data_IF_416330346085
#
_entry.id   IF_416330346085
#
_cell.length_a   1.000
_cell.length_b   1.000
_cell.length_c   1.000
_cell.angle_alpha   90.00
_cell.angle_beta   90.00
_cell.angle_gamma   90.00
#
_symmetry.space_group_name_H-M   'P 1'
#
loop_
_entity.id
_entity.type
_entity.pdbx_description
1 polymer ?
#
# COMPACT_ATOMS: atom_id res chain seq x y z
N UNK A 1 6.88 3.19 1.51
CA UNK A 1 7.18 2.13 0.34
C UNK A 1 6.49 0.84 0.27
N UNK A 2 5.72 -0.11 -0.74
CA UNK A 2 5.21 -1.32 -0.33
C UNK A 2 5.14 -2.05 -1.25
N UNK A 3 5.01 -3.38 -1.31
CA UNK A 3 5.03 -4.20 -2.35
C UNK A 3 6.37 -4.52 -2.90
N UNK A 4 6.12 -5.07 -4.57
CA UNK A 4 7.43 -5.48 -5.45
C UNK A 4 8.38 -4.78 -5.14
N UNK A 5 7.86 -3.18 -5.78
CA UNK A 5 8.73 -1.95 -5.91
C UNK A 5 9.98 -2.36 -4.16
N UNK A 6 9.90 -2.44 -3.25
CA UNK A 6 10.36 -2.37 -1.88
C UNK A 6 11.81 -3.28 -2.45
N UNK A 7 11.55 -4.39 -3.12
CA UNK A 7 12.67 -5.21 -3.70
C UNK A 7 13.51 -5.08 -4.84
N UNK A 8 13.23 -3.52 -5.33
CA UNK A 8 13.97 -2.81 -6.39
C UNK A 8 15.30 -2.22 -6.09
N UNK A 9 16.16 -2.78 -5.26
CA UNK A 9 16.86 -2.23 -4.73
C UNK A 9 17.99 -1.15 -5.37
N UNK A 10 18.59 -1.59 -6.99
CA UNK A 10 19.36 -0.63 -7.45
C UNK A 10 18.55 0.99 -8.08
N UNK A 11 17.31 0.67 -8.30
CA UNK A 11 16.57 1.14 -8.94
C UNK A 11 16.67 2.86 -7.42
N UNK A 12 15.95 1.92 -6.24
CA UNK A 12 15.61 2.74 -4.93
C UNK A 12 16.65 3.49 -4.32
N UNK A 13 18.08 2.87 -4.92
CA UNK A 13 19.56 4.15 -4.68
C UNK A 13 19.43 4.85 -5.75
N UNK A 14 19.22 4.75 -7.16
CA UNK A 14 19.52 5.59 -8.10
C UNK A 14 18.43 7.04 -7.50
N UNK A 15 17.41 6.28 -7.24
CA UNK A 15 16.11 7.36 -7.32
C UNK A 15 16.23 8.15 -5.84
N UNK A 16 16.97 7.76 -4.68
CA UNK A 16 16.85 7.93 -3.80
C UNK A 16 17.53 9.16 -3.37
N UNK A 17 18.78 8.10 -3.39
CA UNK A 17 20.21 8.16 -2.97
C UNK A 17 20.63 9.66 -4.08
N UNK A 18 21.23 9.01 -5.21
CA UNK A 18 21.47 9.87 -6.34
C UNK A 18 20.25 10.84 -6.82
N UNK A 19 19.50 10.54 -6.57
CA UNK A 19 18.64 11.83 -7.18
C UNK A 19 18.65 12.95 -6.33
N UNK A 20 18.80 12.81 -4.96
CA UNK A 20 19.01 13.80 -3.23
C UNK A 20 20.36 14.14 -3.90
N UNK A 21 21.17 13.55 -4.06
CA UNK A 21 22.57 14.40 -4.49
C UNK A 21 22.93 15.37 -5.54
N UNK A 22 21.85 14.95 -6.47
CA UNK A 22 21.75 16.01 -8.00
C UNK A 22 20.53 17.12 -7.00
N UNK A 23 19.62 16.92 -6.43
CA UNK A 23 18.47 17.96 -5.81
C UNK A 23 19.84 18.96 -4.86
N UNK A 24 20.70 18.54 -4.59
CA UNK A 24 21.87 19.28 -3.39
C UNK A 24 22.61 20.02 -4.26
N UNK A 25 23.09 19.61 -5.10
CA UNK A 25 23.96 20.25 -6.06
C UNK A 25 23.00 20.83 -6.85
N UNK A 26 22.54 20.69 -7.15
CA UNK A 26 21.59 22.26 -7.73
C UNK A 26 21.29 22.71 -6.71
N UNK A 27 20.68 22.88 -6.04
CA UNK A 27 20.43 24.15 -5.17
C UNK A 27 21.91 24.70 -4.60
N UNK A 28 23.18 23.98 -4.51
CA UNK A 28 24.14 24.29 -4.60
C UNK A 28 24.99 25.37 -5.54
N UNK A 29 24.55 25.31 -6.77
CA UNK A 29 24.53 25.36 -8.39
C UNK A 29 24.25 26.75 -8.61
N UNK A 30 23.09 26.81 -8.36
CA UNK A 30 21.87 28.09 -8.72
C UNK A 30 21.21 28.51 -7.28
N UNK A 31 21.98 28.68 -6.32
CA UNK A 31 21.52 29.19 -4.98
C UNK A 31 20.52 29.34 -4.44
N UNK A 32 19.81 28.08 -4.92
CA UNK A 32 18.37 28.18 -3.68
C UNK A 32 19.02 28.00 -2.66
N UNK A 33 18.20 28.41 -1.75
CA UNK A 33 18.64 28.37 0.03
C UNK A 33 17.78 28.04 0.71
N UNK A 34 16.22 27.15 0.41
CA UNK A 34 15.99 26.61 1.12
C UNK A 34 15.74 24.90 0.79
N UNK A 35 15.82 23.75 1.26
CA UNK A 35 15.62 22.62 0.81
C UNK A 35 14.81 22.14 2.32
N UNK A 36 13.69 21.85 1.87
CA UNK A 36 12.76 20.45 2.63
C UNK A 36 12.73 19.46 2.06
N UNK A 37 13.53 18.58 2.99
CA UNK A 37 13.32 17.26 2.54
C UNK A 37 12.27 16.16 3.10
N UNK A 38 11.47 15.21 2.20
CA UNK A 38 10.52 14.75 3.14
C UNK A 38 10.79 13.24 2.89
N UNK A 39 11.02 12.62 4.16
CA UNK A 39 11.99 11.97 4.91
C UNK A 39 11.04 10.75 5.27
N UNK A 40 11.15 10.08 6.33
CA UNK A 40 10.37 9.03 7.03
C UNK A 40 10.79 8.46 7.81
N UNK A 41 9.40 8.22 9.29
CA UNK A 41 10.15 7.22 10.28
C UNK A 41 10.98 6.06 10.38
N UNK A 42 11.14 5.46 9.11
CA UNK A 42 11.71 4.42 9.14
C UNK A 42 13.15 4.59 8.85
N UNK A 43 13.65 6.09 8.74
CA UNK A 43 15.26 6.13 9.10
C UNK A 43 15.57 5.66 10.59
N UNK A 44 14.73 5.84 11.83
CA UNK A 44 15.39 5.05 13.02
C UNK A 44 14.84 4.10 13.14
N UNK A 45 13.72 3.40 12.34
CA UNK A 45 12.46 2.24 13.00
C UNK A 45 13.63 1.02 11.62
N UNK A 46 13.51 0.12 12.44
CA UNK A 46 13.83 -1.44 12.09
C UNK A 46 13.08 -2.45 12.55
N UNK A 47 11.79 -2.58 13.19
CA UNK A 47 11.32 -3.67 14.15
C UNK A 47 11.33 -3.19 15.13
N UNK A 48 11.97 -2.88 16.10
CA UNK A 48 12.24 -2.86 17.61
C UNK A 48 10.80 -1.78 18.15
N UNK A 49 10.43 -1.89 19.05
CA UNK A 49 9.47 -1.28 19.40
C UNK A 49 9.94 0.51 19.83
N UNK A 50 9.28 0.92 19.80
CA UNK A 50 9.45 2.81 19.70
C UNK A 50 7.87 3.17 20.09
N UNK A 51 8.10 3.67 21.56
CA UNK A 51 6.67 4.04 21.83
C UNK A 51 7.40 5.89 22.00
N UNK A 52 6.45 7.04 21.45
CA UNK A 52 6.64 7.95 21.97
C UNK A 52 8.03 8.51 21.45
N UNK A 53 8.32 8.27 20.27
CA UNK A 53 10.12 8.51 20.30
C UNK A 53 10.47 9.87 19.64
N UNK A 54 11.63 10.37 19.58
CA UNK A 54 11.83 11.94 18.98
C UNK A 54 13.01 11.82 18.36
N UNK A 55 13.51 13.14 17.90
CA UNK A 55 14.47 13.61 17.27
C UNK A 55 15.45 13.06 17.51
N UNK A 56 15.93 12.72 18.66
CA UNK A 56 17.35 12.37 19.46
C UNK A 56 17.59 10.96 18.89
N UNK A 57 16.52 10.28 18.43
CA UNK A 57 16.68 8.68 18.37
C UNK A 57 18.16 8.28 17.03
N UNK A 58 18.68 7.79 17.28
CA UNK A 58 19.96 7.62 16.27
C UNK A 58 19.42 6.66 15.11
N UNK A 59 19.70 6.86 13.86
CA UNK A 59 19.83 6.78 12.58
C UNK A 59 19.80 5.04 12.47
N UNK A 60 18.36 4.69 12.39
CA UNK A 60 18.77 3.00 12.59
C UNK A 60 20.11 2.32 12.00
N UNK A 61 20.74 1.05 11.55
CA UNK A 61 21.87 0.80 11.20
C UNK A 61 21.54 0.52 10.06
N UNK A 62 22.13 1.14 8.91
CA UNK A 62 22.22 0.60 7.58
C UNK A 62 22.17 -0.67 7.28
N UNK A 63 22.72 -1.85 7.86
CA UNK A 63 23.34 -3.01 7.33
C UNK A 63 22.22 -3.53 7.79
N UNK A 64 21.04 -3.26 9.06
CA UNK A 64 20.27 -4.02 9.25
C UNK A 64 19.09 -3.83 9.08
N UNK A 65 18.75 -2.82 8.06
CA UNK A 65 17.28 -2.51 7.41
C UNK A 65 16.94 -3.63 6.40
N UNK A 66 15.95 -4.21 6.73
CA UNK A 66 14.83 -5.46 6.51
C UNK A 66 14.53 -4.95 4.66
N UNK A 67 14.15 -3.78 4.57
CA UNK A 67 13.92 -2.90 3.03
C UNK A 67 14.94 -1.87 2.79
N UNK A 68 15.30 -1.71 1.06
CA UNK A 68 15.77 -0.87 0.28
C UNK A 68 15.21 0.88 0.75
N UNK A 69 14.69 0.68 1.11
CA UNK A 69 13.70 1.81 1.07
C UNK A 69 14.04 3.19 2.54
N UNK A 70 13.90 1.89 3.65
CA UNK A 70 14.35 2.84 4.56
C UNK A 70 15.69 3.12 4.61
N UNK A 71 16.32 1.79 4.05
CA UNK A 71 18.05 2.62 4.12
C UNK A 71 18.19 3.41 3.26
N UNK A 72 17.88 3.87 2.02
CA UNK A 72 17.96 4.46 0.92
C UNK A 72 17.69 6.27 1.64
N UNK A 73 16.27 6.30 2.03
CA UNK A 73 15.94 7.50 3.02
C UNK A 73 16.60 7.66 4.07
N UNK A 74 17.79 7.12 4.87
CA UNK A 74 18.30 7.05 5.83
C UNK A 74 19.56 7.59 5.07
N UNK A 75 20.08 7.21 4.38
CA UNK A 75 21.36 8.01 3.50
C UNK A 75 21.01 9.20 2.95
N UNK A 76 20.00 9.41 2.53
CA UNK A 76 19.77 10.53 1.73
C UNK A 76 19.12 11.84 2.80
N UNK A 77 18.41 11.50 3.72
CA UNK A 77 18.45 12.39 4.97
C UNK A 77 19.74 12.69 5.86
N UNK A 78 20.85 11.68 5.89
CA UNK A 78 21.64 12.48 6.43
C UNK A 78 22.60 13.30 5.12
N UNK A 79 22.95 13.18 4.11
CA UNK A 79 23.16 13.55 3.11
C UNK A 79 22.68 15.33 2.91
N UNK A 80 21.38 15.01 3.35
CA UNK A 80 20.46 16.55 3.30
C UNK A 80 20.95 17.19 4.18
N UNK A 81 20.84 16.57 5.53
CA UNK A 81 21.68 17.53 6.92
C UNK A 81 22.79 17.96 6.83
N UNK A 82 23.23 17.03 6.27
CA UNK A 82 24.78 17.01 6.16
C UNK A 82 25.48 18.67 5.49
N UNK A 83 24.53 18.85 4.14
CA UNK A 83 25.25 20.00 3.67
C UNK A 83 24.11 20.88 4.09
N UNK A 84 23.65 21.28 5.23
CA UNK A 84 23.07 22.29 5.61
C UNK A 84 24.66 23.61 6.09
N UNK A 85 24.25 24.59 5.68
CA UNK A 85 25.04 25.68 6.52
C UNK A 85 26.33 25.75 4.86
N UNK A 86 25.99 24.71 3.95
CA UNK A 86 27.01 24.35 2.75
C UNK A 86 27.19 26.30 2.11
N UNK A 87 28.08 26.70 2.00
CA UNK A 87 28.08 28.24 1.04
C UNK A 87 27.72 27.77 -0.25
N UNK A 88 27.35 28.43 -1.29
CA UNK A 88 26.97 28.62 -2.86
C UNK A 88 28.48 28.34 -3.55
N UNK A 89 28.29 27.88 -4.88
CA UNK A 89 29.32 27.91 -5.60
C UNK A 89 29.46 29.52 -6.12
N UNK A 90 28.85 30.21 -6.28
CA UNK A 90 28.70 31.41 -7.01
C UNK A 90 28.72 32.51 -6.17
N UNK A 91 28.36 32.12 -4.81
CA UNK A 91 28.29 33.13 -3.90
C UNK A 91 28.68 32.49 -2.31
N UNK A 92 29.76 32.85 -1.68
CA UNK A 92 30.20 32.22 -0.59
C UNK A 92 29.51 33.30 0.77
N UNK A 93 28.89 33.89 0.50
CA UNK A 93 27.80 34.74 1.74
C UNK A 93 26.70 34.41 2.27
N UNK A 94 26.30 33.79 0.92
CA UNK A 94 24.73 33.23 1.78
C UNK A 94 25.31 31.30 1.34
N UNK A 95 24.43 30.69 2.14
CA UNK A 95 24.45 29.15 2.14
C UNK A 95 23.13 28.50 1.95
N UNK A 96 23.47 27.05 1.59
CA UNK A 96 21.84 26.44 1.67
C UNK A 96 21.33 25.95 3.17
N UNK A 97 19.91 26.34 3.87
CA UNK A 97 19.84 25.80 4.96
C UNK A 97 18.83 24.39 4.43
N UNK A 98 18.79 23.87 5.23
CA UNK A 98 17.99 22.38 4.55
C UNK A 98 17.52 21.76 6.14
N UNK A 99 16.08 20.99 5.97
CA UNK A 99 15.69 20.26 7.10
C UNK A 99 14.78 19.06 7.05
N UNK A 100 14.72 17.96 7.72
CA UNK A 100 14.15 16.90 6.89
C UNK A 100 12.32 16.72 7.88
N UNK A 101 11.93 16.27 7.25
CA UNK A 101 10.56 15.97 7.63
C UNK A 101 9.86 14.60 7.52
N UNK A 102 9.92 13.99 8.94
CA UNK A 102 9.68 12.50 8.93
C UNK A 102 8.56 11.97 9.03
N UNK A 103 7.40 11.89 8.25
CA UNK A 103 5.79 11.47 8.62
C UNK A 103 5.29 10.70 8.76
N UNK A 104 4.81 10.16 9.35
CA UNK A 104 4.06 8.99 9.71
C UNK A 104 3.49 7.80 8.25
N UNK A 105 2.56 7.32 8.71
CA UNK A 105 1.77 6.47 7.51
C UNK A 105 0.65 7.28 6.91
N UNK A 106 0.73 7.99 5.70
CA UNK A 106 0.33 8.63 5.19
C UNK A 106 -1.23 8.24 4.44
N UNK A 107 -2.24 8.71 5.08
CA UNK A 107 -3.45 8.50 4.01
C UNK A 107 -4.04 9.79 3.79
N UNK A 108 -5.35 9.49 3.03
CA UNK A 108 -6.00 10.85 2.22
C UNK A 108 -6.29 10.34 0.56
N UNK A 109 -7.01 10.74 0.64
CA UNK A 109 -7.98 11.19 -1.18
C UNK A 109 -6.41 11.54 -1.97
N UNK A 110 -6.07 10.11 -3.05
CA UNK A 110 -4.92 10.56 -3.64
C UNK A 110 -3.53 9.95 -3.16
N UNK A 111 -3.73 9.09 -2.08
CA UNK A 111 -2.86 8.11 -1.50
C UNK A 111 -2.90 6.99 -2.74
N UNK A 112 -1.81 6.81 -3.49
CA UNK A 112 -1.54 5.79 -4.48
C UNK A 112 -0.65 5.09 -4.19
N UNK A 113 -0.19 4.12 -3.13
CA UNK A 113 0.99 3.48 -2.66
C UNK A 113 0.39 2.66 -1.80
N UNK A 114 -0.09 2.40 -0.76
CA UNK A 114 -0.44 1.47 0.24
C UNK A 114 -2.09 1.00 0.52
N UNK A 115 -2.36 2.12 0.44
CA UNK A 115 -4.26 2.26 0.44
C UNK A 115 -4.33 0.94 -0.86
N UNK A 116 -4.45 1.56 -2.08
CA UNK A 116 -4.13 0.79 -2.75
C UNK A 116 -4.16 -0.75 -2.91
N UNK A 117 -3.08 -1.06 -2.56
CA UNK A 117 -2.49 -2.55 -2.20
C UNK A 117 -3.47 -3.19 -1.36
N UNK A 118 -3.57 -2.24 0.20
CA UNK A 118 -4.15 -3.08 1.10
C UNK A 118 -5.63 -3.02 0.34
N UNK A 119 -6.68 -2.51 -0.36
CA UNK A 119 -7.66 -2.56 -1.04
C UNK A 119 -7.82 -3.43 -1.92
N UNK A 120 -6.79 -3.63 -2.67
CA UNK A 120 -7.12 -4.35 -3.86
C UNK A 120 -6.65 -6.17 -3.47
N UNK A 121 -5.82 -6.06 -2.06
CA UNK A 121 -5.89 -7.70 -1.36
C UNK A 121 -7.07 -7.81 -0.84
N UNK A 122 -7.97 -6.91 -0.12
CA UNK A 122 -9.08 -7.26 0.67
C UNK A 122 -9.79 -7.17 -0.35
N UNK A 123 -10.11 -6.80 -1.33
CA UNK A 123 -11.30 -7.03 -2.80
C UNK A 123 -11.00 -8.06 -2.99
N UNK A 124 -9.38 -9.01 -3.37
CA UNK A 124 -8.91 -9.98 -3.75
C UNK A 124 -9.22 -11.38 -2.70
N UNK A 125 -9.68 -11.21 -1.15
CA UNK A 125 -9.67 -11.85 -0.44
C UNK A 125 -8.39 -12.28 0.30
N UNK A 126 -7.29 -11.77 0.04
CA UNK A 126 -5.63 -12.10 -0.13
C UNK A 126 -5.36 -11.22 1.83
N UNK A 127 -6.06 -11.09 2.50
CA UNK A 127 -5.97 -10.58 3.85
C UNK A 127 -6.71 -11.76 4.58
N UNK A 128 -5.82 -12.81 4.89
CA UNK A 128 -6.12 -13.82 5.76
C UNK A 128 -5.77 -13.76 7.54
N UNK A 129 -5.28 -12.97 7.36
CA UNK A 129 -4.94 -12.76 8.98
C UNK A 129 -4.84 -10.97 9.51
N UNK A 130 -5.11 -10.34 10.84
CA UNK A 130 -4.36 -9.42 10.83
C UNK A 130 -3.10 -9.84 11.80
N UNK A 131 -2.31 -8.87 11.56
CA UNK A 131 -0.27 -8.91 11.99
C UNK A 131 -0.40 -8.36 13.58
N UNK A 132 0.57 -9.26 14.06
CA UNK A 132 0.93 -8.81 15.62
C UNK A 132 0.14 -8.47 16.66
N UNK A 133 -0.32 -7.85 17.59
CA UNK A 133 -1.08 -8.37 18.85
C UNK A 133 -2.31 -6.72 18.52
N UNK A 134 -3.31 -6.80 18.80
CA UNK A 134 -4.35 -5.58 19.48
C UNK A 134 -4.05 -4.59 19.96
N UNK A 135 -3.17 -4.71 20.91
CA UNK A 135 -2.26 -3.99 21.56
C UNK A 135 -1.49 -2.51 20.89
N UNK A 136 -0.91 -3.05 19.43
CA UNK A 136 0.20 -2.43 18.74
C UNK A 136 -0.44 -1.39 18.39
N UNK A 137 0.53 -0.16 18.52
CA UNK A 137 -0.04 1.31 18.28
C UNK A 137 0.52 1.77 17.06
N UNK A 138 0.34 2.30 15.91
CA UNK A 138 0.88 3.18 14.80
C UNK A 138 0.30 4.55 14.72
N UNK A 139 1.27 5.17 14.27
CA UNK A 139 0.98 6.69 13.80
C UNK A 139 0.34 6.92 12.45
N UNK A 140 -0.40 7.47 12.11
CA UNK A 140 -0.80 7.91 10.91
C UNK A 140 -0.92 9.89 10.63
N UNK A 141 -1.06 9.87 9.54
CA UNK A 141 -0.92 11.36 8.90
C UNK A 141 -2.11 11.82 7.98
N UNK A 142 -2.84 12.61 7.78
CA UNK A 142 -3.84 12.76 6.91
C UNK A 142 -3.30 13.74 5.55
N UNK A 143 -2.82 13.58 4.25
CA UNK A 143 -2.03 14.02 3.27
C UNK A 143 -2.31 15.99 3.50
N UNK A 144 -3.23 16.27 4.14
CA UNK A 144 -3.38 17.92 3.72
C UNK A 144 -2.48 18.05 5.32
N UNK A 145 -2.24 17.20 6.45
CA UNK A 145 -1.50 17.38 7.57
C UNK A 145 -0.30 17.51 6.94
N UNK A 146 0.15 16.94 6.59
CA UNK A 146 1.61 16.30 5.82
C UNK A 146 2.00 17.38 4.73
N UNK A 147 0.68 17.86 3.95
CA UNK A 147 1.63 19.27 3.37
C UNK A 147 1.39 20.73 4.49
N UNK A 148 0.57 20.77 5.22
CA UNK A 148 0.53 21.83 6.10
C UNK A 148 2.02 21.54 6.43
N UNK A 149 2.68 20.45 7.03
CA UNK A 149 3.97 20.22 7.92
C UNK A 149 5.28 20.59 6.73
N UNK A 150 4.85 20.23 5.92
CA UNK A 150 6.09 21.24 4.48
C UNK A 150 5.73 22.01 4.68
N UNK A 151 5.00 23.00 3.97
CA UNK A 151 4.69 24.53 4.27
C UNK A 151 5.56 25.02 5.28
N UNK A 152 5.17 24.55 6.79
CA UNK A 152 5.73 24.92 7.94
C UNK A 152 6.99 24.67 7.77
N UNK A 153 7.71 23.69 7.44
CA UNK A 153 9.19 23.36 7.83
C UNK A 153 10.01 24.07 6.55
N UNK A 154 9.38 24.66 5.95
CA UNK A 154 9.64 25.29 4.70
C UNK A 154 9.52 27.34 5.34
N UNK A 155 8.89 27.94 5.97
CA UNK A 155 8.87 29.22 6.87
C UNK A 155 9.30 28.76 7.66
N UNK A 156 9.81 27.90 8.14
CA UNK A 156 11.22 27.74 9.54
C UNK A 156 12.34 27.94 9.02
N UNK A 157 12.54 27.63 7.85
CA UNK A 157 13.90 27.89 6.67
C UNK A 157 14.00 29.57 6.30
N UNK A 158 13.14 30.18 6.87
CA UNK A 158 13.12 31.82 6.09
C UNK A 158 14.28 32.45 6.97
N UNK A 159 15.23 32.93 6.38
CA UNK A 159 16.49 33.79 6.87
C UNK A 159 16.10 34.93 6.97
N UNK A 160 15.07 35.83 6.60
CA UNK A 160 14.64 37.31 6.49
C UNK A 160 13.49 37.83 7.15
N UNK A 161 13.13 36.95 8.16
CA UNK A 161 12.22 37.35 9.10
C UNK A 161 12.35 38.66 10.10
N UNK A 162 11.41 39.62 9.92
CA UNK A 162 11.82 40.91 10.36
C UNK A 162 12.31 40.55 11.94
N UNK A 163 13.17 41.03 12.49
CA UNK A 163 13.03 41.16 14.15
C UNK A 163 13.72 39.67 14.61
N UNK A 164 13.82 38.58 13.98
CA UNK A 164 14.51 37.06 14.30
C UNK A 164 15.78 37.28 13.65
N UNK A 165 17.12 37.76 14.26
CA UNK A 165 18.57 37.64 14.01
C UNK A 165 19.03 36.29 14.45
N UNK A 166 19.79 35.31 13.64
CA UNK A 166 20.16 34.12 13.65
C UNK A 166 19.45 33.13 11.93
N UNK A 167 20.35 31.86 12.67
CA UNK A 167 20.38 30.68 12.03
C UNK A 167 18.61 30.45 11.97
N UNK A 168 17.66 29.93 10.75
CA UNK A 168 16.76 29.73 10.46
C UNK A 168 16.57 28.62 11.86
N UNK A 169 15.22 28.03 12.02
CA UNK A 169 14.82 27.16 13.46
C UNK A 169 14.90 26.06 12.74
N UNK A 170 14.43 26.26 11.88
CA UNK A 170 14.49 24.31 10.63
C UNK A 170 16.06 24.16 10.50
N UNK A 171 16.97 25.51 10.62
CA UNK A 171 17.62 24.81 9.86
C UNK A 171 18.93 23.56 10.22
N UNK A 172 18.91 22.53 9.61
CA UNK A 172 19.73 21.55 9.78
C UNK A 172 18.78 20.35 10.88
N UNK A 173 17.67 20.77 11.08
CA UNK A 173 17.02 20.17 11.91
C UNK A 173 15.87 18.71 11.18
N UNK A 174 16.01 17.36 11.66
CA UNK A 174 14.47 16.88 11.48
C UNK A 174 13.43 16.92 12.31
N UNK A 175 12.40 16.27 11.82
CA UNK A 175 11.20 16.41 12.68
C UNK A 175 9.93 15.45 12.38
N UNK A 176 9.61 14.71 13.13
CA UNK A 176 8.17 13.83 13.57
C UNK A 176 7.02 14.82 13.31
N UNK A 177 6.45 14.55 12.34
CA UNK A 177 4.92 14.76 11.83
C UNK A 177 3.94 13.85 11.65
N UNK A 178 2.87 13.70 12.35
CA UNK A 178 1.73 12.89 12.72
C UNK A 178 0.09 13.54 13.06
N UNK A 179 -0.75 13.01 13.00
CA UNK A 179 -2.06 13.36 13.38
C UNK A 179 -2.06 13.38 15.13
N UNK A 180 -1.34 13.13 15.56
CA UNK A 180 -1.04 12.40 16.89
C UNK A 180 -1.72 11.84 17.66
N UNK A 181 -2.59 10.85 16.78
CA UNK A 181 -3.38 9.75 17.47
C UNK A 181 -3.16 8.40 17.29
N UNK A 182 -2.00 7.94 18.20
CA UNK A 182 -1.34 6.57 18.10
C UNK A 182 -2.62 5.30 18.40
N UNK A 183 -2.88 4.59 17.07
CA UNK A 183 -3.70 3.26 16.90
C UNK A 183 -3.29 2.50 16.48
N UNK A 184 -4.35 1.13 16.40
CA UNK A 184 -3.99 -0.50 15.91
C UNK A 184 -4.26 -0.15 14.54
N UNK A 185 -3.23 -0.60 13.65
CA UNK A 185 -3.44 0.03 12.03
C UNK A 185 -4.83 -0.77 11.42
N UNK A 186 -4.98 -2.30 12.41
CA UNK A 186 -6.56 -2.67 11.30
C UNK A 186 -7.64 -2.09 11.92
N UNK A 187 -7.58 -1.71 13.22
CA UNK A 187 -8.73 -0.76 13.81
C UNK A 187 -8.79 0.86 12.89
N UNK A 188 -7.75 1.43 12.72
CA UNK A 188 -7.78 2.35 11.42
C UNK A 188 -7.63 2.32 10.13
N UNK A 189 -8.03 1.29 9.38
CA UNK A 189 -8.23 0.75 8.14
C UNK A 189 -9.69 0.36 8.11
N UNK A 190 -10.24 -0.53 9.35
CA UNK A 190 -11.07 -1.03 9.22
C UNK A 190 -12.49 -0.56 8.70
N UNK A 191 -13.13 0.51 9.52
CA UNK A 191 -13.65 1.81 8.56
C UNK A 191 -13.64 2.11 7.11
N UNK A 192 -12.53 2.23 6.60
CA UNK A 192 -12.61 1.86 5.20
C UNK A 192 -13.04 0.76 4.35
N UNK A 193 -12.33 -0.39 4.39
CA UNK A 193 -12.68 -1.67 4.35
C UNK A 193 -14.31 -2.33 4.18
N UNK A 194 -14.68 -2.01 5.42
CA UNK A 194 -16.05 -2.24 5.86
C UNK A 194 -17.01 -1.53 5.18
N UNK A 195 -16.93 -0.10 5.26
CA UNK A 195 -17.51 0.70 3.92
C UNK A 195 -17.49 0.25 2.37
N UNK A 196 -16.14 -0.22 2.12
CA UNK A 196 -16.46 -0.96 0.55
C UNK A 196 -16.46 -2.49 0.51
N UNK A 197 -17.29 -2.88 1.42
CA UNK A 197 -18.08 -4.45 1.90
C UNK A 197 -16.51 -4.93 1.32
N UNK A 198 -15.48 -4.75 1.65
CA UNK A 198 -14.76 -5.76 2.73
C UNK A 198 -14.66 -5.87 3.60
N UNK A 199 -14.29 -7.54 4.01
CA UNK A 199 -14.14 -8.09 5.20
C UNK A 199 -12.62 -7.84 6.05
N UNK A 200 -12.57 -7.48 7.20
CA UNK A 200 -11.20 -7.99 7.85
C UNK A 200 -10.92 -9.32 8.39
N UNK A 201 -9.87 -9.88 8.36
CA UNK A 201 -9.62 -11.03 8.87
C UNK A 201 -10.32 -10.99 10.48
N UNK A 202 -10.47 -12.07 11.14
CA UNK A 202 -10.77 -12.30 12.26
C UNK A 202 -9.58 -12.43 13.05
N UNK A 203 -9.14 -13.51 12.66
CA UNK A 203 -7.65 -14.08 13.62
C UNK A 203 -6.32 -13.46 13.36
N UNK A 204 -5.58 -13.60 14.12
CA UNK A 204 -4.22 -12.27 14.51
C UNK A 204 -3.41 -13.67 13.70
N UNK A 205 -2.28 -12.76 13.24
CA UNK A 205 -0.92 -14.00 13.16
C UNK A 205 0.48 -13.33 14.13
N UNK A 206 1.01 -14.02 15.22
CA UNK A 206 2.24 -13.04 16.03
C UNK A 206 3.30 -12.69 14.38
N UNK A 207 3.78 -11.62 15.20
CA UNK A 207 5.24 -10.82 14.36
C UNK A 207 5.98 -12.06 13.64
N UNK A 208 6.60 -13.06 14.58
CA UNK A 208 7.45 -14.15 14.18
C UNK A 208 7.02 -15.48 12.81
N UNK A 209 5.66 -15.56 13.01
CA UNK A 209 5.12 -16.40 11.94
C UNK A 209 4.92 -15.59 10.80
N UNK A 210 4.08 -14.36 10.53
CA UNK A 210 4.61 -13.16 9.68
C UNK A 210 5.70 -12.94 8.70
N UNK A 211 6.81 -12.75 10.29
CA UNK A 211 8.09 -12.58 9.69
C UNK A 211 8.18 -13.33 8.68
N UNK A 212 8.20 -15.03 9.07
CA UNK A 212 8.76 -16.19 8.76
C UNK A 212 8.09 -16.05 6.99
N UNK A 213 7.04 -16.25 7.04
CA UNK A 213 6.19 -16.26 5.59
C UNK A 213 6.56 -14.68 4.88
N UNK A 214 7.06 -13.59 5.41
CA UNK A 214 7.20 -12.47 4.58
C UNK A 214 8.58 -13.08 3.90
N UNK A 215 9.66 -13.61 4.87
CA UNK A 215 10.80 -14.16 4.48
C UNK A 215 10.89 -15.02 2.80
N UNK A 216 10.05 -15.90 3.52
CA UNK A 216 9.45 -17.22 2.24
C UNK A 216 9.18 -16.41 1.00
N UNK A 217 8.10 -14.69 0.87
CA UNK A 217 7.89 -14.31 0.12
C UNK A 217 8.84 -13.34 -0.46
N UNK A 218 9.70 -13.11 0.35
CA UNK A 218 10.80 -12.39 -0.26
C UNK A 218 11.79 -13.05 -1.16
N UNK A 219 12.11 -14.42 -0.69
CA UNK A 219 13.00 -15.29 -1.27
C UNK A 219 12.72 -15.69 -2.53
N UNK A 220 10.98 -15.91 -2.99
CA UNK A 220 10.41 -16.19 -3.68
C UNK A 220 10.47 -14.71 -4.99
N UNK A 221 10.54 -13.70 -4.57
CA UNK A 221 10.11 -12.73 -5.20
C UNK A 221 11.51 -12.41 -5.41
N UNK A 222 12.75 -12.30 -4.97
CA UNK A 222 13.76 -12.25 -5.22
C UNK A 222 14.52 -13.28 -6.64
N UNK A 223 14.36 -14.47 -6.46
CA UNK A 223 14.50 -15.41 -7.47
C UNK A 223 13.84 -14.83 -9.14
N UNK A 224 12.11 -14.05 -8.85
CA UNK A 224 11.65 -13.79 -9.66
C UNK A 224 11.89 -12.33 -9.89
N UNK A 225 13.52 -11.61 -9.65
CA UNK A 225 13.69 -10.43 -10.01
C UNK A 225 14.11 -9.47 -11.25
N UNK A 226 13.94 -10.43 -12.16
CA UNK A 226 13.78 -9.77 -13.39
C UNK A 226 12.38 -9.80 -13.97
N UNK A 227 11.68 -9.98 -13.20
CA UNK A 227 10.21 -9.63 -13.85
C UNK A 227 9.13 -8.98 -12.94
N UNK A 228 10.02 -8.86 -11.70
CA UNK A 228 9.00 -7.72 -10.96
C UNK A 228 8.22 -6.32 -11.77
N UNK A 229 8.55 -5.86 -12.37
CA UNK A 229 8.10 -4.62 -13.20
C UNK A 229 6.88 -5.40 -14.17
N UNK A 230 6.48 -6.93 -14.26
CA UNK A 230 5.39 -7.26 -14.96
C UNK A 230 4.54 -7.65 -14.66
N UNK A 231 3.35 -7.08 -15.47
CA UNK A 231 2.20 -6.82 -14.73
C UNK A 231 1.29 -8.82 -14.37
N UNK A 232 1.59 -9.69 -15.19
CA UNK A 232 0.96 -10.50 -14.71
C UNK A 232 2.01 -11.38 -13.01
N UNK A 233 2.65 -10.52 -13.14
CA UNK A 233 3.63 -11.02 -11.72
C UNK A 233 2.45 -10.62 -10.65
N UNK A 234 1.99 -11.18 -9.74
CA UNK A 234 0.87 -10.76 -8.49
C UNK A 234 1.95 -9.62 -7.65
N UNK A 235 1.38 -8.95 -6.26
CA UNK A 235 1.91 -8.28 -5.39
C UNK A 235 2.20 -9.43 -4.53
N UNK A 236 3.37 -9.18 -4.07
CA UNK A 236 3.35 -10.06 -2.31
C UNK A 236 2.64 -10.12 -1.39
N UNK A 237 2.00 -10.79 -0.62
CA UNK A 237 0.63 -10.71 0.61
C UNK A 237 1.55 -9.90 1.62
N UNK A 238 2.55 -10.48 2.02
CA UNK A 238 3.61 -9.57 3.21
C UNK A 238 4.83 -9.32 2.48
N UNK A 239 5.89 -8.93 3.08
CA UNK A 239 7.16 -8.48 3.43
C UNK A 239 7.78 -8.25 4.83
N UNK A 240 8.75 -8.43 4.92
CA UNK A 240 9.75 -8.51 6.38
C UNK A 240 9.52 -7.17 7.10
N UNK A 241 9.43 -6.02 6.10
CA UNK A 241 9.42 -4.60 6.74
C UNK A 241 8.08 -4.30 6.85
N UNK A 242 7.23 -4.91 6.32
CA UNK A 242 5.53 -4.53 6.56
C UNK A 242 5.40 -5.52 7.82
N UNK A 243 5.50 -6.91 7.65
CA UNK A 243 5.79 -7.40 9.51
C UNK A 243 5.45 -6.36 10.43
N UNK A 244 6.74 -5.35 10.13
CA UNK A 244 7.33 -4.39 11.13
C UNK A 244 6.44 -3.48 11.51
N UNK A 245 5.71 -2.77 9.70
CA UNK A 245 5.33 -1.66 10.28
C UNK A 245 3.67 -1.83 10.52
N UNK A 246 3.42 -3.05 10.31
CA UNK A 246 1.74 -3.41 11.30
C UNK A 246 1.73 -3.99 12.35
N UNK A 247 3.09 -4.82 12.71
CA UNK A 247 3.12 -5.80 13.73
C UNK A 247 4.12 -5.33 15.19
N UNK A 248 4.61 -4.17 14.94
CA UNK A 248 5.18 -3.90 16.31
C UNK A 248 5.17 -2.48 16.41
N UNK A 249 4.45 -2.14 17.61
CA UNK A 249 4.57 -0.50 17.75
C UNK A 249 5.35 0.20 17.81
N UNK A 250 4.81 1.12 17.17
CA UNK A 250 6.06 2.36 16.67
C UNK A 250 5.21 3.90 16.63
N UNK A 251 5.42 4.58 17.33
CA UNK A 251 5.00 6.12 17.09
C UNK A 251 5.63 6.92 17.99
N UNK A 252 5.82 8.43 17.29
CA UNK A 252 6.53 9.57 17.53
C UNK A 252 5.92 10.96 17.78
N UNK A 253 7.15 11.12 19.23
CA UNK A 253 6.35 13.08 19.24
C UNK A 253 6.66 14.04 18.50
N UNK A 254 5.40 14.74 18.24
CA UNK A 254 4.87 15.69 17.46
C UNK A 254 6.03 17.26 18.29
N UNK A 255 6.37 16.79 19.92
CA UNK A 255 6.35 18.35 20.20
C UNK A 255 7.36 19.09 20.04
N UNK A 256 8.23 18.70 18.94
CA UNK A 256 9.16 19.10 18.62
C UNK A 256 8.77 20.13 17.13
N UNK A 257 8.30 19.51 16.45
CA UNK A 257 7.10 20.09 15.40
C UNK A 257 6.31 21.13 16.03
N UNK A 258 5.74 21.15 16.38
CA UNK A 258 4.81 22.13 17.03
C UNK A 258 5.61 22.88 17.88
N UNK A 259 6.54 23.08 18.76
CA UNK A 259 6.91 24.18 19.25
C UNK A 259 7.49 24.68 18.34
N UNK A 260 8.41 24.40 17.56
CA UNK A 260 9.74 25.15 16.59
C UNK A 260 9.06 25.54 15.21
N UNK A 261 7.96 24.51 14.71
CA UNK A 261 7.24 24.81 13.34
C UNK A 261 5.53 25.20 13.70
N UNK A 262 5.53 25.56 15.02
CA UNK A 262 4.02 25.88 14.88
C UNK A 262 3.08 24.79 14.30
N UNK A 263 3.24 23.26 14.14
CA UNK A 263 2.59 22.28 13.87
C UNK A 263 1.43 22.02 14.74
N UNK A 264 0.54 22.13 14.16
CA UNK A 264 -0.56 21.26 14.63
C UNK A 264 -1.40 20.86 13.63
N UNK A 265 -1.99 19.41 13.76
CA UNK A 265 -3.04 18.94 12.21
C UNK A 265 -4.29 19.79 12.56
N UNK A 266 -4.53 20.18 10.89
CA UNK A 266 -6.01 21.10 10.64
C UNK A 266 -7.08 19.89 10.73
N UNK A 267 -6.93 18.46 10.10
CA UNK A 267 -7.86 17.91 9.61
C UNK A 267 -7.49 16.51 10.88
N UNK A 268 -8.78 16.26 11.36
CA UNK A 268 -8.79 15.71 12.42
C UNK A 268 -9.00 14.11 11.76
N UNK A 269 -8.35 12.54 12.27
CA UNK A 269 -8.44 11.20 11.76
C UNK A 269 -9.51 11.09 11.11
N UNK A 270 -11.13 11.58 12.24
CA UNK A 270 -12.06 10.76 11.50
C UNK A 270 -12.47 11.71 10.43
N UNK A 271 -12.05 12.98 10.31
CA UNK A 271 -12.69 13.77 9.22
C UNK A 271 -11.53 13.04 7.92
N UNK A 272 -10.22 12.67 7.90
CA UNK A 272 -9.41 12.33 6.81
C UNK A 272 -9.89 11.32 7.07
N UNK A 273 -10.40 10.57 7.46
CA UNK A 273 -10.87 9.05 7.59
C UNK A 273 -12.09 9.13 6.59
N UNK A 274 -13.23 10.01 6.80
CA UNK A 274 -14.14 10.37 6.18
C UNK A 274 -14.05 10.71 4.69
N UNK A 275 -13.35 11.60 4.55
CA UNK A 275 -12.70 12.28 2.95
C UNK A 275 -12.08 10.82 2.25
N UNK A 276 -10.66 10.25 3.22
CA UNK A 276 -10.42 9.35 2.32
C UNK A 276 -11.66 7.87 1.97
N UNK A 277 -12.61 7.65 2.76
CA UNK A 277 -13.73 6.97 2.04
C UNK A 277 -14.58 7.19 1.54
N UNK A 278 -14.93 8.51 1.01
CA UNK A 278 -15.88 9.23 -0.01
C UNK A 278 -15.07 9.04 -1.39
N UNK A 279 -13.48 9.32 -1.39
CA UNK A 279 -12.65 9.39 -2.40
C UNK A 279 -12.94 7.23 -2.71
N UNK A 280 -12.53 6.65 -1.95
CA UNK A 280 -12.48 5.22 -2.32
C UNK A 280 -13.60 5.05 -3.05
N UNK A 281 -15.07 4.97 -2.41
CA UNK A 281 -16.41 4.81 -2.84
C UNK A 281 -16.47 5.35 -4.05
N UNK A 282 -16.19 6.66 -4.65
CA UNK A 282 -16.60 6.58 -6.02
C UNK A 282 -15.55 6.20 -6.74
N UNK A 283 -14.23 5.51 -6.49
CA UNK A 283 -13.57 5.15 -7.20
C UNK A 283 -13.89 3.67 -7.33
N UNK A 284 -14.58 2.92 -6.35
CA UNK A 284 -14.93 1.36 -6.20
C UNK A 284 -16.16 2.08 -7.40
N UNK A 285 -17.18 2.65 -7.16
CA UNK A 285 -18.42 3.10 -8.04
C UNK A 285 -17.99 2.79 -9.63
N UNK A 286 -16.75 3.67 -10.07
CA UNK A 286 -16.13 4.04 -11.04
C UNK A 286 -15.43 2.66 -11.84
N UNK A 287 -15.11 1.80 -11.00
CA UNK A 287 -14.72 0.19 -11.40
C UNK A 287 -15.23 -0.66 -11.90
N UNK A 288 -15.20 -1.61 -12.94
CA UNK A 288 -15.35 -2.67 -12.26
C UNK A 288 -15.19 -3.92 -10.78
N UNK A 289 -16.06 -4.07 -9.87
CA UNK A 289 -15.72 -5.01 -9.16
C UNK A 289 -15.75 -6.18 -9.12
N UNK A 290 -15.01 -7.19 -8.60
CA UNK A 290 -14.90 -8.20 -9.04
C UNK A 290 -14.58 -9.45 -7.92
N UNK A 291 -14.91 -10.91 -7.74
CA UNK A 291 -15.15 -11.91 -6.89
C UNK A 291 -13.47 -12.28 -6.22
N UNK A 292 -13.44 -12.66 -5.37
CA UNK A 292 -12.25 -12.88 -4.62
C UNK A 292 -11.19 -14.17 -5.14
N UNK A 293 -10.12 -14.20 -5.14
CA UNK A 293 -9.66 -14.95 -6.24
C UNK A 293 -9.88 -16.04 -6.16
N UNK A 294 -10.44 -16.90 -4.42
CA UNK A 294 -11.16 -18.16 -4.77
C UNK A 294 -12.47 -18.72 -5.63
N UNK A 295 -12.69 -17.66 -5.78
CA UNK A 295 -13.96 -17.71 -7.03
C UNK A 295 -13.59 -18.18 -8.57
N UNK A 296 -12.19 -17.03 -8.53
CA UNK A 296 -11.14 -17.11 -10.12
C UNK A 296 -11.05 -18.43 -10.18
N UNK A 297 -10.10 -19.09 -9.11
CA UNK A 297 -9.36 -20.39 -9.14
C UNK A 297 -11.01 -21.49 -9.63
N UNK A 298 -11.88 -20.92 -8.34
CA UNK A 298 -12.47 -22.36 -8.50
C UNK A 298 -13.49 -22.58 -9.66
N UNK A 299 -14.01 -21.36 -10.62
CA UNK A 299 -14.48 -21.23 -11.91
C UNK A 299 -13.29 -21.44 -13.39
N UNK A 300 -12.52 -20.99 -13.25
CA UNK A 300 -11.11 -21.26 -14.26
C UNK A 300 -10.30 -23.08 -14.01
N UNK A 301 -10.34 -23.43 -12.60
CA UNK A 301 -10.42 -24.90 -12.79
C UNK A 301 -11.23 -25.46 -12.82
N UNK A 302 -12.16 -25.44 -12.06
CA UNK A 302 -13.46 -26.59 -12.05
C UNK A 302 -14.31 -26.79 -13.59
N UNK A 303 -14.47 -26.09 -14.12
CA UNK A 303 -15.00 -25.78 -15.62
C UNK A 303 -14.02 -26.39 -16.42
N UNK A 304 -12.84 -25.98 -16.70
CA UNK A 304 -12.36 -26.88 -17.82
C UNK A 304 -12.01 -27.99 -17.52
N UNK A 305 -11.75 -28.38 -15.94
CA UNK A 305 -11.61 -30.04 -15.15
C UNK A 305 -13.13 -30.95 -15.81
N UNK A 306 -14.15 -29.91 -15.43
CA UNK A 306 -15.47 -30.86 -15.43
C UNK A 306 -15.38 -31.34 -17.38
N UNK A 307 -14.52 -30.25 -18.25
CA UNK A 307 -14.95 -30.09 -19.82
C UNK A 307 -13.77 -31.54 -19.72
N UNK A 308 -12.65 -31.36 -19.27
CA UNK A 308 -11.73 -32.68 -19.57
C UNK A 308 -11.96 -33.88 -19.50
N UNK A 309 -12.84 -33.92 -17.68
CA UNK A 309 -13.30 -35.69 -17.74
C UNK A 309 -14.22 -35.79 -18.51
N UNK A 310 -15.07 -34.93 -18.91
CA UNK A 310 -16.75 -35.73 -19.45
C UNK A 310 -15.95 -35.73 -21.17
N UNK A 311 -15.20 -34.68 -22.13
CA UNK A 311 -15.11 -34.84 -23.62
C UNK A 311 -13.73 -35.72 -23.77
N UNK A 312 -12.84 -35.53 -23.00
CA UNK A 312 -11.41 -35.74 -23.72
C UNK A 312 -10.91 -36.99 -23.29
N UNK A 313 -10.11 -37.46 -23.96
CA UNK A 313 -9.30 -38.98 -24.26
C UNK A 313 -8.46 -39.01 -23.24
N UNK A 314 -8.31 -40.07 -22.57
CA UNK A 314 -7.42 -40.76 -21.43
C UNK A 314 -5.71 -40.38 -21.67
N UNK A 315 -5.62 -39.30 -21.65
CA UNK A 315 -4.15 -38.33 -21.57
C UNK A 315 -3.66 -37.52 -20.49
N UNK A 316 -2.34 -37.67 -19.91
CA UNK A 316 -1.89 -37.17 -19.06
C UNK A 316 -2.93 -37.02 -17.60
N UNK A 317 -3.32 -36.22 -17.70
CA UNK A 317 -4.12 -35.90 -15.75
C UNK A 317 -5.56 -36.43 -16.10
N UNK A 318 -5.89 -36.83 -17.38
CA UNK A 318 -7.37 -36.51 -17.95
C UNK A 318 -7.78 -38.11 -17.05
N UNK A 319 -7.32 -39.26 -17.37
CA UNK A 319 -8.05 -40.40 -16.12
C UNK A 319 -8.13 -40.58 -14.77
N UNK A 320 -7.00 -39.25 -14.55
CA UNK A 320 -7.30 -39.64 -11.97
C UNK A 320 -8.07 -38.73 -12.38
N UNK A 321 -8.70 -37.18 -12.86
CA UNK A 321 -9.48 -36.53 -12.79
C UNK A 321 -10.78 -36.63 -12.97
N UNK A 322 -11.19 -37.66 -13.96
CA UNK A 322 -12.18 -38.86 -14.83
C UNK A 322 -12.29 -39.63 -13.60
N UNK A 323 -11.68 -40.53 -12.47
CA UNK A 323 -12.39 -41.18 -12.18
C UNK A 323 -12.82 -40.62 -10.43
N UNK A 324 -12.22 -39.22 -10.27
CA UNK A 324 -12.77 -38.32 -9.30
C UNK A 324 -14.11 -38.51 -9.73
N UNK A 325 -14.03 -37.52 -11.42
CA UNK A 325 -15.40 -37.21 -11.96
C UNK A 325 -16.74 -38.42 -11.45
N UNK A 326 -16.03 -39.58 -11.83
CA UNK A 326 -17.27 -40.86 -11.85
C UNK A 326 -17.73 -40.96 -10.62
N UNK A 327 -16.57 -40.86 -9.01
CA UNK A 327 -16.96 -41.20 -8.26
C UNK A 327 -18.15 -40.17 -7.38
N UNK A 328 -18.03 -38.53 -8.00
CA UNK A 328 -18.70 -37.52 -7.77
C UNK A 328 -20.01 -37.42 -8.33
N UNK A 329 -20.03 -38.18 -9.66
CA UNK A 329 -21.29 -37.33 -10.31
C UNK A 329 -21.72 -39.18 -10.83
N UNK A 330 -21.28 -40.05 -10.32
CA UNK A 330 -21.91 -41.29 -10.62
C UNK A 330 -21.91 -42.10 -12.27
N UNK A 331 -21.81 -41.16 -13.15
CA UNK A 331 -22.08 -41.91 -14.83
C UNK A 331 -21.08 -40.58 -15.68
N UNK A 332 -20.55 -40.76 -16.70
CA UNK A 332 -20.32 -40.20 -17.69
C UNK A 332 -21.16 -39.20 -18.11
N UNK A 333 -22.25 -39.29 -18.33
CA UNK A 333 -24.07 -39.07 -18.88
C UNK A 333 -23.68 -37.95 -17.67
N UNK A 334 -23.92 -38.06 -16.32
CA UNK A 334 -24.37 -37.12 -15.53
C UNK A 334 -22.98 -35.73 -15.24
N UNK A 335 -21.71 -36.18 -15.72
CA UNK A 335 -20.76 -35.44 -15.47
C UNK A 335 -21.15 -34.24 -17.03
N UNK A 336 -21.29 -35.01 -18.42
CA UNK A 336 -21.66 -34.27 -19.09
C UNK A 336 -22.96 -33.20 -19.26
N UNK A 337 -23.82 -34.00 -18.69
CA UNK A 337 -25.15 -32.94 -18.11
C UNK A 337 -24.86 -32.02 -17.20
N UNK A 338 -24.00 -32.18 -16.07
CA UNK A 338 -23.79 -31.09 -14.99
C UNK A 338 -22.36 -29.97 -15.82
N UNK A 339 -21.96 -30.29 -16.76
CA UNK A 339 -20.75 -29.48 -17.81
C UNK A 339 -21.68 -28.65 -18.34
N UNK A 340 -22.99 -29.18 -19.28
CA UNK A 340 -23.90 -28.44 -20.42
C UNK A 340 -24.95 -27.34 -19.24
N UNK A 341 -25.34 -28.01 -18.24
CA UNK A 341 -25.68 -27.01 -17.24
C UNK A 341 -25.02 -25.87 -16.75
N UNK A 342 -23.78 -26.01 -16.57
CA UNK A 342 -22.84 -24.97 -15.98
C UNK A 342 -22.66 -23.99 -17.25
N UNK A 343 -22.38 -24.42 -17.90
CA UNK A 343 -22.36 -23.88 -19.53
C UNK A 343 -23.71 -22.76 -19.46
N UNK A 344 -24.56 -23.51 -19.67
CA UNK A 344 -25.53 -22.88 -20.22
C UNK A 344 -26.18 -22.02 -19.07
N UNK A 345 -25.73 -21.88 -18.14
CA UNK A 345 -26.32 -21.14 -16.68
C UNK A 345 -25.01 -19.62 -16.85
N UNK A 346 -23.84 -19.67 -16.79
CA UNK A 346 -22.91 -19.29 -17.47
C UNK A 346 -23.26 -18.66 -18.63
N UNK A 347 -23.97 -18.97 -19.37
CA UNK A 347 -23.97 -17.83 -20.36
C UNK A 347 -25.38 -16.94 -20.50
N UNK A 348 -26.29 -17.70 -19.76
CA UNK A 348 -27.47 -16.75 -19.58
C UNK A 348 -26.97 -15.97 -18.40
N UNK A 349 -26.86 -16.35 -17.35
CA UNK A 349 -25.96 -15.62 -16.26
C UNK A 349 -25.30 -13.73 -16.93
N UNK A 350 -24.43 -14.17 -18.15
CA UNK A 350 -23.90 -13.19 -18.53
C UNK A 350 -24.54 -12.52 -19.81
N UNK A 351 -25.60 -13.08 -20.15
CA UNK A 351 -26.26 -11.99 -21.14
C UNK A 351 -27.42 -11.46 -20.05
N UNK A 352 -27.48 -11.80 -19.15
CA UNK A 352 -28.66 -11.24 -18.18
C UNK A 352 -28.11 -10.11 -17.43
N UNK A 353 -26.73 -9.89 -17.01
CA UNK A 353 -25.73 -9.46 -16.58
C UNK A 353 -25.33 -8.17 -17.56
N UNK A 354 -25.01 -8.83 -18.82
CA UNK A 354 -25.07 -7.77 -19.86
C UNK A 354 -25.93 -6.18 -19.87
N UNK A 355 -27.36 -6.72 -20.15
CA UNK A 355 -29.01 -6.60 -20.00
C UNK A 355 -28.65 -5.60 -18.55
N UNK A 356 -28.97 -6.14 -17.82
CA UNK A 356 -28.44 -5.34 -16.36
C UNK A 356 -27.69 -4.62 -15.66
N UNK A 357 -26.77 -4.29 -16.11
CA UNK A 357 -25.35 -3.70 -16.38
C UNK A 357 -25.74 -2.45 -17.44
N UNK A 358 -26.08 -2.46 -18.74
CA UNK A 358 -26.67 -1.36 -19.01
C UNK A 358 -27.71 -0.18 -18.99
N UNK A 359 -28.25 -0.46 -17.93
CA UNK A 359 -29.17 -0.11 -16.80
C UNK A 359 -28.40 0.84 -15.63
N UNK A 360 -27.76 -0.15 -15.22
CA UNK A 360 -26.98 -0.03 -13.69
C UNK A 360 -25.75 0.99 -13.75
N UNK A 361 -24.81 0.41 -14.38
CA UNK A 361 -23.54 0.50 -14.69
C UNK A 361 -23.63 0.40 -15.97
N UNK A 362 -23.27 1.60 -17.04
CA UNK A 362 -23.23 1.36 -18.37
C UNK A 362 -21.87 1.59 -19.07
N UNK A 363 -20.81 2.62 -18.28
CA UNK A 363 -19.41 2.10 -18.35
C UNK A 363 -18.94 0.78 -18.16
N UNK A 364 -19.11 0.43 -17.26
CA UNK A 364 -18.73 -1.24 -17.39
C UNK A 364 -19.28 -2.40 -17.76
N UNK A 365 -20.65 -2.53 -18.59
CA UNK A 365 -21.61 -3.34 -19.08
C UNK A 365 -20.98 -4.52 -19.66
N UNK A 366 -19.52 -4.18 -20.36
CA UNK A 366 -18.68 -5.62 -21.19
C UNK A 366 -18.01 -5.90 -19.86
N UNK A 367 -17.76 -5.22 -19.48
CA UNK A 367 -16.66 -6.01 -18.21
C UNK A 367 -17.77 -6.57 -17.39
N UNK A 368 -19.00 -6.47 -16.95
CA UNK A 368 -19.74 -6.96 -16.02
C UNK A 368 -20.12 -8.43 -17.13
N UNK A 369 -20.37 -8.51 -18.16
CA UNK A 369 -20.59 -9.71 -19.37
C UNK A 369 -19.63 -10.31 -19.45
N UNK A 370 -18.33 -10.17 -19.55
CA UNK A 370 -17.33 -11.15 -19.57
C UNK A 370 -16.97 -11.86 -18.14
N UNK A 371 -17.30 -10.70 -17.63
CA UNK A 371 -16.70 -11.67 -15.88
C UNK A 371 -18.02 -12.44 -15.66
N UNK A 372 -18.94 -11.76 -15.65
CA UNK A 372 -20.13 -12.80 -15.09
C UNK A 372 -20.08 -14.36 -16.43
N UNK A 373 -19.77 -14.20 -17.80
CA UNK A 373 -19.51 -15.54 -18.14
C UNK A 373 -18.61 -16.27 -17.68
N UNK A 374 -17.29 -16.13 -17.10
CA UNK A 374 -16.27 -16.77 -16.70
C UNK A 374 -16.59 -17.22 -15.22
N UNK A 375 -17.49 -16.38 -14.34
CA UNK A 375 -17.82 -16.29 -13.09
C UNK A 375 -18.89 -16.59 -12.88
N UNK A 376 -19.89 -17.01 -13.55
CA UNK A 376 -21.39 -17.18 -12.89
C UNK A 376 -21.87 -16.10 -11.64
N UNK A 377 -22.74 -16.95 -11.22
CA UNK A 377 -23.19 -16.31 -9.88
C UNK A 377 -22.41 -15.62 -9.13
N UNK A 378 -21.36 -16.00 -9.15
CA UNK A 378 -20.08 -15.14 -7.75
C UNK A 378 -20.11 -13.38 -8.22
N UNK A 379 -20.22 -13.89 -10.12
CA UNK A 379 -20.25 -12.01 -10.46
C UNK A 379 -21.63 -11.64 -10.44
N UNK A 380 -22.22 -12.25 -10.84
CA UNK A 380 -23.77 -11.85 -11.13
C UNK A 380 -24.59 -11.01 -9.91
N UNK A 381 -24.18 -11.65 -8.61
CA UNK A 381 -24.39 -11.53 -6.80
C UNK A 381 -23.30 -9.82 -6.77
N UNK A 382 -22.56 -9.41 -7.15
CA UNK A 382 -22.15 -8.49 -7.06
C UNK A 382 -22.95 -7.20 -8.18
N UNK A 383 -23.22 -7.43 -9.32
CA UNK A 383 -23.88 -6.78 -10.07
C UNK A 383 -25.13 -6.29 -9.55
N UNK A 384 -25.70 -7.41 -9.00
CA UNK A 384 -27.11 -7.61 -8.40
C UNK A 384 -27.25 -6.41 -6.80
N UNK A 385 -26.03 -6.62 -6.09
CA UNK A 385 -25.90 -5.28 -4.98
C UNK A 385 -25.80 -4.37 -5.54
N UNK A 386 -24.72 -4.00 -6.45
CA UNK A 386 -25.16 -2.78 -7.24
C UNK A 386 -26.42 -1.99 -7.34
N UNK A 387 -26.96 -2.92 -8.44
CA UNK A 387 -27.94 -2.64 -8.66
C UNK A 387 -29.60 -2.14 -8.08
N UNK A 388 -28.94 -2.58 -6.52
CA UNK A 388 -29.97 -2.15 -5.11
C UNK A 388 -29.36 -1.11 -4.68
N UNK A 389 -28.19 -0.18 -4.84
CA UNK A 389 -27.75 1.33 -4.52
C UNK A 389 -28.12 2.21 -5.36
#
# INVERSE_FOLDING_TARGET
>A
MSGKEMLQFGRVDEVNINGTCHVIEACLEFGIQRLVYVSTYNVVFGGKEIVNGNESLPYFPIDEHVDSYGRSKSVAEQLVLKSNGHPFKKNNRKCLYTCAVRPAAIYGPGEERHLPRIVSLAKLGLVPFKIGEPSVKTDWIYVDNLVLALILASMGLLDDIPGQKGRPIASGQPYFVSDGFPINTFEFIGPLLKTLDYDLPKSWLAVPHALFLGKVFSFFYSVLYPWLNRWWLPQPLILPAEVYKVGVTHYFSLLKAKDELCYVPIVSPREGMAATISYWQDRKRKSLDGPTIYAWLFCLIGLPALFATAYLPDIGPVPILRTIGLFIFKSMWMMRLAFAIAVSAHVSEGVFAWCLAKKVDPANAKGWFWQTLALGVFSLRLLLKRARK
#
